data_IF_660035899186
#
_entry.id   IF_660035899186
#
_cell.length_a   1.000
_cell.length_b   1.000
_cell.length_c   1.000
_cell.angle_alpha   90.00
_cell.angle_beta   90.00
_cell.angle_gamma   90.00
#
_symmetry.space_group_name_H-M   'P 1'
#
loop_
_entity.id
_entity.type
_entity.pdbx_description
1 polymer ?
#
# COMPACT_ATOMS: atom_id res chain seq x y z
N UNK A 1 91.91 -13.31 -1.29
CA UNK A 1 91.80 -13.60 -2.54
C UNK A 1 90.31 -13.08 -3.47
N UNK A 2 90.00 -11.82 -3.60
CA UNK A 2 88.64 -11.15 -4.44
C UNK A 2 88.04 -12.47 -5.34
N UNK A 3 86.93 -12.17 -5.80
CA UNK A 3 85.70 -12.31 -6.55
C UNK A 3 84.30 -12.22 -5.85
N UNK A 4 83.68 -10.84 -5.88
CA UNK A 4 83.40 -9.72 -7.41
C UNK A 4 82.39 -10.77 -8.47
N UNK A 5 81.21 -10.68 -8.19
CA UNK A 5 80.44 -10.36 -9.70
C UNK A 5 79.64 -11.75 -9.72
N UNK A 6 77.92 -11.60 -9.95
CA UNK A 6 77.54 -10.25 -10.06
C UNK A 6 75.88 -11.08 -9.27
N UNK A 7 75.17 -10.18 -9.06
CA UNK A 7 73.03 -10.22 -8.93
C UNK A 7 72.65 -10.45 -10.32
N UNK A 8 72.13 -11.31 -10.47
CA UNK A 8 71.09 -11.16 -11.75
C UNK A 8 70.32 -10.43 -11.58
N UNK A 9 70.26 -9.84 -12.71
CA UNK A 9 69.07 -8.51 -13.21
C UNK A 9 67.88 -9.52 -13.57
N UNK A 10 67.04 -8.28 -13.18
CA UNK A 10 65.28 -8.51 -13.68
C UNK A 10 65.11 -9.65 -14.94
N UNK A 11 64.58 -10.05 -13.82
CA UNK A 11 63.91 -11.39 -15.24
C UNK A 11 62.23 -11.04 -15.11
N UNK A 12 61.97 -10.03 -16.37
CA UNK A 12 60.74 -9.71 -16.81
C UNK A 12 60.63 -10.94 -17.13
N UNK A 13 59.27 -10.99 -16.51
CA UNK A 13 58.29 -12.15 -16.67
C UNK A 13 57.78 -12.08 -18.31
N UNK A 14 58.11 -13.06 -18.84
CA UNK A 14 57.89 -13.32 -19.91
C UNK A 14 56.38 -13.30 -20.41
N UNK A 15 55.27 -12.59 -21.34
CA UNK A 15 54.02 -13.04 -21.28
C UNK A 15 54.43 -14.50 -21.82
N UNK A 16 52.86 -15.55 -21.04
CA UNK A 16 53.32 -16.64 -21.20
C UNK A 16 52.96 -16.63 -23.12
N UNK A 17 53.18 -17.92 -23.53
CA UNK A 17 53.19 -18.03 -25.45
C UNK A 17 51.58 -18.30 -25.62
N UNK A 18 50.82 -18.59 -24.20
CA UNK A 18 49.38 -18.09 -24.62
C UNK A 18 48.51 -17.17 -24.93
N UNK A 19 49.34 -15.45 -24.08
CA UNK A 19 48.99 -14.06 -24.69
C UNK A 19 49.43 -13.80 -25.90
N UNK A 20 49.67 -13.87 -26.93
CA UNK A 20 50.34 -13.84 -27.93
C UNK A 20 50.40 -15.13 -29.49
N UNK A 21 49.04 -15.72 -29.28
CA UNK A 21 48.65 -16.50 -30.42
C UNK A 21 46.93 -16.21 -30.59
N UNK A 22 46.85 -14.97 -31.17
CA UNK A 22 45.59 -14.36 -31.55
C UNK A 22 44.33 -15.10 -32.14
N UNK A 23 44.65 -16.24 -32.68
CA UNK A 23 43.64 -17.48 -33.02
C UNK A 23 43.10 -18.34 -31.48
N UNK A 24 44.03 -18.33 -30.11
CA UNK A 24 43.93 -18.49 -29.32
C UNK A 24 42.95 -17.74 -28.42
N UNK A 25 43.09 -16.23 -28.82
CA UNK A 25 42.54 -15.18 -28.14
C UNK A 25 41.45 -14.99 -28.41
N UNK A 26 41.17 -15.41 -29.90
CA UNK A 26 40.04 -15.08 -30.79
C UNK A 26 38.92 -16.42 -30.14
N UNK A 27 39.50 -17.62 -29.92
CA UNK A 27 38.64 -18.67 -29.37
C UNK A 27 37.87 -18.69 -28.09
N UNK A 28 38.92 -18.02 -27.29
CA UNK A 28 38.30 -17.64 -25.88
C UNK A 28 37.50 -16.80 -26.17
N UNK A 29 37.48 -15.47 -26.95
CA UNK A 29 36.73 -14.76 -26.57
C UNK A 29 35.09 -14.97 -27.39
N UNK A 30 35.40 -15.80 -28.08
CA UNK A 30 34.19 -16.42 -28.93
C UNK A 30 33.26 -17.31 -27.44
N UNK A 31 33.95 -17.92 -27.25
CA UNK A 31 33.36 -18.69 -25.61
C UNK A 31 32.95 -17.90 -24.58
N UNK A 32 33.54 -16.67 -24.21
CA UNK A 32 33.09 -15.79 -23.74
C UNK A 32 31.46 -15.18 -23.70
N UNK A 33 32.08 -15.10 -25.17
CA UNK A 33 30.33 -14.20 -25.77
C UNK A 33 29.56 -15.15 -26.10
N UNK A 34 29.18 -17.15 -26.59
CA UNK A 34 28.74 -17.21 -26.48
C UNK A 34 27.86 -17.39 -24.98
N UNK A 35 29.00 -18.12 -23.88
CA UNK A 35 28.23 -18.03 -22.53
C UNK A 35 27.81 -16.45 -21.66
N UNK A 36 28.24 -15.85 -22.31
CA UNK A 36 27.61 -14.35 -22.08
C UNK A 36 26.18 -14.48 -22.62
N UNK A 37 25.82 -14.23 -23.96
CA UNK A 37 24.85 -14.86 -24.72
C UNK A 37 23.66 -15.31 -24.25
N UNK A 38 24.09 -16.74 -23.90
CA UNK A 38 23.52 -17.66 -22.68
C UNK A 38 23.21 -17.44 -21.65
N UNK A 39 23.84 -16.60 -20.68
CA UNK A 39 23.09 -16.49 -19.66
C UNK A 39 22.16 -15.07 -19.68
N UNK A 40 22.41 -14.23 -20.80
CA UNK A 40 21.68 -13.23 -20.93
C UNK A 40 20.10 -13.35 -21.73
N UNK A 41 19.82 -14.15 -22.73
CA UNK A 41 19.04 -15.05 -22.93
C UNK A 41 18.19 -15.37 -21.84
N UNK A 42 18.81 -16.33 -20.93
CA UNK A 42 18.56 -16.89 -19.49
C UNK A 42 17.89 -16.25 -19.29
N UNK A 43 18.45 -14.83 -18.52
CA UNK A 43 18.11 -14.37 -17.78
C UNK A 43 17.20 -13.33 -17.88
N UNK A 44 17.14 -12.87 -19.30
CA UNK A 44 15.72 -12.34 -20.22
C UNK A 44 14.60 -13.41 -20.00
N UNK A 45 14.74 -14.63 -20.14
CA UNK A 45 13.46 -15.34 -20.07
C UNK A 45 12.89 -15.15 -18.57
N UNK A 46 14.07 -15.05 -17.72
CA UNK A 46 13.64 -15.22 -16.36
C UNK A 46 13.12 -13.46 -16.30
N UNK A 47 13.28 -12.78 -16.71
CA UNK A 47 12.68 -11.33 -16.30
C UNK A 47 10.88 -11.61 -17.12
N UNK A 48 10.80 -11.86 -18.21
CA UNK A 48 9.52 -12.04 -18.75
C UNK A 48 8.53 -13.08 -18.39
N UNK A 49 9.18 -13.89 -17.42
CA UNK A 49 8.45 -14.83 -16.58
C UNK A 49 8.13 -14.01 -15.32
N UNK A 50 8.87 -13.29 -14.80
CA UNK A 50 8.52 -12.86 -13.85
C UNK A 50 7.41 -11.85 -13.83
N UNK A 51 7.68 -11.05 -15.29
CA UNK A 51 6.73 -10.05 -15.43
C UNK A 51 5.21 -10.57 -16.00
N UNK A 52 5.56 -11.55 -16.32
CA UNK A 52 4.01 -12.32 -16.89
C UNK A 52 2.82 -12.27 -15.29
N UNK A 53 4.07 -13.72 -14.49
CA UNK A 53 3.58 -13.92 -13.02
C UNK A 53 3.26 -12.67 -12.49
N UNK A 54 3.76 -11.43 -12.03
CA UNK A 54 3.52 -10.08 -11.22
C UNK A 54 2.18 -10.15 -12.24
N UNK A 55 2.02 -9.79 -13.25
CA UNK A 55 1.01 -9.45 -14.22
C UNK A 55 -0.70 -10.19 -13.46
N UNK A 56 -0.43 -11.62 -13.56
CA UNK A 56 -1.64 -12.09 -13.26
C UNK A 56 -1.51 -12.19 -11.55
N UNK A 57 -1.10 -12.03 -10.94
CA UNK A 57 -0.83 -11.62 -9.31
C UNK A 57 -1.28 -10.50 -9.28
N UNK A 58 -1.33 -9.62 -10.01
CA UNK A 58 -1.55 -7.82 -9.68
C UNK A 58 -3.29 -7.65 -10.23
N UNK A 59 -3.99 -8.68 -11.40
CA UNK A 59 -4.93 -9.08 -11.61
C UNK A 59 -5.49 -9.82 -10.80
N UNK A 60 -5.21 -10.72 -10.20
CA UNK A 60 -6.28 -11.53 -9.49
C UNK A 60 -6.18 -10.69 -8.20
N UNK A 61 -5.10 -9.66 -7.49
CA UNK A 61 -5.41 -8.84 -6.54
C UNK A 61 -6.27 -7.46 -6.67
N UNK A 62 -6.40 -7.52 -8.00
CA UNK A 62 -7.23 -6.14 -7.85
C UNK A 62 -8.92 -7.13 -8.38
N UNK A 63 -9.28 -8.50 -9.19
CA UNK A 63 -10.09 -8.83 -8.84
C UNK A 63 -10.93 -9.08 -7.55
N UNK A 64 -10.12 -9.56 -6.55
CA UNK A 64 -10.64 -9.54 -5.43
C UNK A 64 -10.07 -9.16 -4.12
N UNK A 65 -9.79 -7.66 -4.73
CA UNK A 65 -9.49 -6.84 -3.81
C UNK A 65 -10.68 -6.29 -2.40
N UNK A 66 -12.06 -6.42 -2.83
CA UNK A 66 -12.80 -6.22 -2.13
C UNK A 66 -13.65 -7.56 -1.65
N UNK A 67 -12.54 -8.42 -1.49
CA UNK A 67 -13.26 -10.09 -1.42
C UNK A 67 -13.55 -9.79 0.00
N UNK A 68 -12.56 -9.26 0.87
CA UNK A 68 -12.48 -9.02 2.63
C UNK A 68 -13.91 -8.54 2.90
N UNK A 69 -13.97 -7.09 2.27
CA UNK A 69 -14.94 -6.76 2.87
C UNK A 69 -16.29 -6.67 2.05
N UNK A 70 -16.70 -7.35 0.89
CA UNK A 70 -17.52 -7.93 0.85
C UNK A 70 -18.28 -8.61 2.01
N UNK A 71 -17.39 -9.56 2.26
CA UNK A 71 -17.75 -10.95 3.08
C UNK A 71 -17.82 -10.43 4.61
N UNK A 72 -17.09 -9.42 5.00
CA UNK A 72 -17.45 -8.29 6.19
C UNK A 72 -19.03 -7.87 6.38
N UNK A 73 -19.22 -7.42 4.86
CA UNK A 73 -20.93 -6.91 5.03
C UNK A 73 -21.96 -7.74 5.06
N UNK A 74 -21.86 -9.20 4.60
CA UNK A 74 -22.39 -10.63 4.62
C UNK A 74 -23.55 -10.11 5.86
N UNK A 75 -22.74 -10.13 7.05
CA UNK A 75 -24.11 -10.32 8.58
C UNK A 75 -24.29 -8.88 8.80
N UNK A 76 -24.48 -8.00 7.61
CA UNK A 76 -24.81 -6.62 7.35
C UNK A 76 -26.49 -6.67 6.49
N UNK A 77 -25.91 -7.56 6.13
CA UNK A 77 -27.41 -7.95 4.71
C UNK A 77 -28.57 -8.77 5.21
N UNK A 78 -27.69 -9.46 6.06
CA UNK A 78 -28.66 -10.41 7.24
C UNK A 78 -29.29 -10.54 7.84
N UNK A 79 -28.99 -9.25 8.60
CA UNK A 79 -29.94 -8.38 10.14
C UNK A 79 -30.71 -7.84 9.29
N UNK A 80 -30.45 -6.62 7.88
CA UNK A 80 -31.77 -6.45 7.43
C UNK A 80 -32.73 -7.44 6.87
N UNK A 81 -32.09 -8.27 6.22
CA UNK A 81 -33.46 -9.22 5.82
C UNK A 81 -34.05 -10.11 6.78
N UNK A 82 -33.45 -9.98 7.83
CA UNK A 82 -34.08 -10.89 9.41
C UNK A 82 -35.39 -9.48 10.00
N UNK A 83 -34.98 -8.09 8.92
CA UNK A 83 -35.47 -7.14 9.83
C UNK A 83 -37.09 -6.97 8.98
N UNK A 84 -36.54 -7.35 7.88
CA UNK A 84 -37.80 -7.05 6.63
C UNK A 84 -38.66 -8.17 6.79
N UNK A 85 -38.05 -9.51 7.26
CA UNK A 85 -38.89 -10.73 7.05
C UNK A 85 -40.10 -10.78 8.31
N UNK A 86 -39.79 -9.84 9.38
CA UNK A 86 -40.65 -9.81 10.84
C UNK A 86 -41.80 -8.65 10.39
N UNK A 87 -42.28 -8.29 9.61
CA UNK A 87 -43.21 -6.97 9.09
C UNK A 87 -44.39 -7.16 10.87
N UNK A 88 -44.32 -5.86 10.91
CA UNK A 88 -45.13 -5.62 12.09
C UNK A 88 -44.62 -5.68 13.61
N UNK A 89 -43.47 -5.27 13.43
CA UNK A 89 -42.68 -5.30 15.04
C UNK A 89 -42.66 -3.94 15.03
N UNK A 90 -42.93 -3.99 16.78
CA UNK A 90 -42.59 -2.79 17.61
C UNK A 90 -41.72 -2.37 17.19
N UNK A 91 -42.40 -0.26 17.21
CA UNK A 91 -40.87 0.14 16.65
C UNK A 91 -40.03 0.38 17.51
N UNK A 92 -39.90 -0.01 18.66
CA UNK A 92 -39.00 0.07 19.54
C UNK A 92 -37.62 -0.97 19.61
N UNK A 93 -38.81 -2.60 19.04
CA UNK A 93 -37.79 -3.77 18.43
C UNK A 93 -36.90 -3.56 17.24
N UNK A 94 -37.13 -2.66 15.95
CA UNK A 94 -37.13 -2.21 15.23
C UNK A 94 -35.67 -1.11 15.08
N UNK A 95 -35.99 -0.09 16.31
CA UNK A 95 -35.00 0.66 16.38
C UNK A 95 -34.06 -0.23 17.18
N UNK A 96 -33.99 -1.10 18.01
CA UNK A 96 -32.93 -1.83 18.55
C UNK A 96 -32.12 -2.62 17.83
N UNK A 97 -32.73 -3.23 16.93
CA UNK A 97 -32.51 -4.51 15.56
C UNK A 97 -31.72 -3.07 14.43
N UNK A 98 -32.11 -1.94 14.16
CA UNK A 98 -30.95 -0.89 13.92
C UNK A 98 -30.02 -0.16 14.48
N UNK A 99 -29.99 -0.51 15.72
CA UNK A 99 -28.84 0.42 16.48
C UNK A 99 -27.80 -1.29 16.80
N UNK A 100 -28.08 -2.36 16.48
CA UNK A 100 -27.24 -3.55 16.11
C UNK A 100 -27.28 -3.38 14.90
N UNK A 101 -27.63 -3.63 13.68
CA UNK A 101 -26.91 -3.58 12.44
C UNK A 101 -26.07 -2.41 12.33
N UNK A 102 -26.40 -1.15 12.82
CA UNK A 102 -25.13 -0.20 13.30
C UNK A 102 -24.28 -0.48 13.64
N UNK A 103 -24.05 -1.13 14.79
CA UNK A 103 -22.62 -1.75 15.11
C UNK A 103 -22.08 -2.76 14.38
N UNK A 104 -22.63 -3.47 13.93
CA UNK A 104 -22.22 -4.66 12.86
C UNK A 104 -21.46 -4.00 12.02
N UNK A 105 -22.19 -2.95 11.21
CA UNK A 105 -21.50 -2.52 10.31
C UNK A 105 -20.19 -1.22 10.39
N UNK A 106 -20.14 -0.92 11.34
CA UNK A 106 -19.40 -0.57 11.84
C UNK A 106 -18.00 -1.26 12.36
N UNK A 107 -17.83 -1.97 12.58
CA UNK A 107 -16.97 -3.45 12.97
C UNK A 107 -16.82 -3.85 11.78
N UNK A 108 -17.30 -3.88 11.09
CA UNK A 108 -16.98 -4.29 9.54
C UNK A 108 -16.43 -3.19 8.47
N UNK A 109 -17.06 -2.23 8.73
CA UNK A 109 -16.12 -0.82 8.31
C UNK A 109 -14.38 -0.81 9.12
N UNK A 110 -14.48 -0.76 10.36
CA UNK A 110 -13.08 -1.13 11.03
C UNK A 110 -11.82 -2.06 10.37
N UNK A 111 -12.46 -3.34 10.61
CA UNK A 111 -12.11 -4.29 10.22
C UNK A 111 -11.48 -4.01 8.23
N UNK A 112 -11.98 -3.57 7.28
CA UNK A 112 -11.66 -3.01 6.73
C UNK A 112 -10.29 -2.04 6.25
N UNK A 113 -10.13 -1.45 7.42
CA UNK A 113 -9.35 -0.45 7.96
C UNK A 113 -10.47 1.34 7.52
N UNK A 114 -11.62 1.01 7.23
CA UNK A 114 -12.45 2.21 7.24
C UNK A 114 -12.29 2.63 8.69
N UNK A 115 -12.23 3.55 8.99
CA UNK A 115 -12.42 4.55 10.41
C UNK A 115 -13.35 5.81 10.30
N UNK A 116 -14.03 5.64 10.92
CA UNK A 116 -14.73 7.13 11.18
C UNK A 116 -14.14 8.54 11.90
N UNK A 117 -14.52 9.40 10.69
CA UNK A 117 -13.82 10.97 11.68
C UNK A 117 -15.02 11.50 12.10
N UNK A 118 -14.95 11.62 13.32
CA UNK A 118 -15.86 12.32 14.17
C UNK A 118 -15.29 12.70 14.85
N UNK A 119 -14.23 14.13 14.78
CA UNK A 119 -14.02 14.85 16.31
C UNK A 119 -14.61 15.23 17.22
N UNK A 120 -14.42 15.13 18.57
CA UNK A 120 -14.82 15.87 19.29
C UNK A 120 -15.18 17.77 19.89
N UNK A 121 -16.65 17.86 19.95
CA UNK A 121 -16.21 19.28 20.16
C UNK A 121 -15.21 20.06 20.81
N UNK A 122 -14.38 20.74 20.62
CA UNK A 122 -12.98 21.27 20.82
C UNK A 122 -12.16 21.26 20.26
N UNK A 123 -11.96 19.82 19.64
CA UNK A 123 -10.78 19.66 18.51
C UNK A 123 -10.58 20.59 17.68
N UNK A 124 -9.39 20.64 17.69
CA UNK A 124 -8.73 21.90 16.61
C UNK A 124 -9.23 21.23 15.43
N UNK A 125 -9.67 22.67 14.41
CA UNK A 125 -10.16 21.97 12.85
C UNK A 125 -8.74 21.64 12.28
N UNK A 126 -8.52 20.75 11.44
CA UNK A 126 -7.87 19.88 10.37
C UNK A 126 -8.29 20.17 8.86
N UNK A 127 -7.74 20.80 8.25
CA UNK A 127 -8.51 21.17 6.76
C UNK A 127 -8.05 19.90 5.93
N UNK A 128 -7.60 19.14 6.22
CA UNK A 128 -7.30 17.65 5.66
C UNK A 128 -8.19 16.72 5.91
N UNK A 129 -8.79 16.44 6.94
CA UNK A 129 -9.81 15.80 7.46
C UNK A 129 -11.17 16.44 7.91
N UNK A 130 -11.45 17.51 7.57
CA UNK A 130 -12.37 18.02 8.06
C UNK A 130 -12.64 19.47 7.03
N UNK A 131 -14.23 19.63 6.66
CA UNK A 131 -14.59 20.83 6.02
C UNK A 131 -15.67 21.55 6.68
N UNK A 132 -15.37 22.40 7.13
CA UNK A 132 -15.99 23.97 7.86
C UNK A 132 -16.96 24.43 6.88
N UNK A 133 -18.62 24.11 7.43
CA UNK A 133 -19.45 24.18 6.41
C UNK A 133 -19.83 25.70 6.56
N UNK A 134 -19.74 26.61 8.22
CA UNK A 134 -20.16 27.58 8.80
C UNK A 134 -19.09 27.55 9.92
N UNK A 135 -18.90 28.91 10.40
CA UNK A 135 -18.23 29.50 11.49
C UNK A 135 -19.56 30.04 12.35
N UNK A 136 -19.76 29.51 13.98
CA UNK A 136 -20.77 29.95 14.80
C UNK A 136 -20.16 30.48 15.86
N UNK A 137 -20.76 31.36 16.99
CA UNK A 137 -20.37 32.01 17.50
C UNK A 137 -19.92 30.83 18.76
N UNK A 138 -18.80 30.68 19.63
CA UNK A 138 -18.94 29.60 20.46
C UNK A 138 -18.12 30.28 21.66
N UNK A 139 -18.24 29.77 22.81
CA UNK A 139 -16.96 30.01 23.99
C UNK A 139 -16.00 29.42 24.12
N UNK A 140 -15.84 28.67 23.01
CA UNK A 140 -14.59 27.60 23.28
C UNK A 140 -13.36 28.47 21.96
N UNK A 141 -12.43 27.93 21.79
CA UNK A 141 -11.21 28.33 20.83
C UNK A 141 -11.38 28.57 19.48
N UNK A 142 -11.13 29.71 19.15
CA UNK A 142 -11.54 30.09 17.70
C UNK A 142 -10.72 29.12 16.65
N UNK A 143 -11.00 28.40 16.03
CA UNK A 143 -10.54 27.52 14.71
C UNK A 143 -11.03 26.22 15.50
N UNK A 144 -11.43 26.12 16.41
CA UNK A 144 -12.18 24.86 16.87
C UNK A 144 -13.24 23.92 16.29
N UNK A 145 -13.63 23.07 16.39
CA UNK A 145 -14.80 22.46 15.98
C UNK A 145 -15.89 22.60 16.88
N UNK A 146 -16.92 22.85 17.05
CA UNK A 146 -18.41 22.82 17.70
C UNK A 146 -19.01 21.88 17.88
N UNK A 147 -19.85 21.66 16.01
CA UNK A 147 -20.26 20.19 16.22
C UNK A 147 -20.10 19.50 14.65
N UNK A 148 -20.29 18.46 14.59
CA UNK A 148 -19.51 17.14 13.48
C UNK A 148 -21.24 17.65 12.93
N UNK A 149 -21.29 17.53 11.83
CA UNK A 149 -23.16 17.69 11.04
C UNK A 149 -23.07 16.67 10.30
N UNK A 150 -22.15 15.77 9.49
CA UNK A 150 -22.37 14.67 9.09
C UNK A 150 -20.59 14.11 9.38
N UNK A 151 -20.59 12.86 9.63
CA UNK A 151 -19.40 12.09 10.27
C UNK A 151 -18.51 11.99 8.74
N UNK A 152 -17.29 11.96 8.69
CA UNK A 152 -16.11 11.77 7.59
C UNK A 152 -15.80 9.95 7.99
N UNK A 153 -14.69 9.68 6.49
CA UNK A 153 -14.19 8.22 7.19
C UNK A 153 -13.08 8.46 6.30
N UNK A 154 -11.66 7.80 6.76
CA UNK A 154 -10.91 7.68 6.22
C UNK A 154 -10.54 6.27 5.84
N UNK A 155 -10.13 5.42 4.90
CA UNK A 155 -10.02 4.26 4.75
C UNK A 155 -7.82 4.16 4.42
N UNK A 156 -7.42 3.65 5.76
CA UNK A 156 -5.79 3.86 5.99
C UNK A 156 -5.62 4.57 6.01
N UNK A 157 -4.93 5.20 5.22
CA UNK A 157 -4.11 6.80 5.29
C UNK A 157 -5.09 7.92 4.26
N UNK A 158 -6.21 7.62 3.50
CA UNK A 158 -6.87 8.59 2.50
C UNK A 158 -7.89 8.72 2.94
N UNK A 159 -8.07 9.73 3.51
CA UNK A 159 -9.50 10.53 3.46
C UNK A 159 -10.77 10.26 2.25
N UNK A 160 -11.74 9.38 3.03
CA UNK A 160 -13.11 9.23 1.95
C UNK A 160 -13.81 10.38 1.70
N UNK A 161 -14.23 10.32 2.58
CA UNK A 161 -14.97 11.68 2.52
C UNK A 161 -14.78 12.56 3.99
N UNK A 162 -14.46 13.73 3.81
CA UNK A 162 -14.17 14.89 5.32
C UNK A 162 -15.59 15.10 6.04
N UNK A 163 -15.22 15.16 7.05
CA UNK A 163 -16.40 15.53 8.07
C UNK A 163 -16.94 16.64 8.19
N UNK A 164 -17.93 16.82 8.12
CA UNK A 164 -18.73 18.44 7.66
C UNK A 164 -18.98 19.16 9.48
N UNK A 165 -18.16 19.70 9.91
CA UNK A 165 -17.95 20.75 10.90
C UNK A 165 -18.86 21.86 11.00
N UNK A 166 -19.51 22.22 11.91
CA UNK A 166 -18.86 23.92 12.41
C UNK A 166 -17.68 24.35 13.19
N UNK A 167 -17.34 25.16 13.22
CA UNK A 167 -16.29 26.33 13.97
C UNK A 167 -16.25 27.07 14.60
N UNK A 168 -15.85 27.08 15.32
CA UNK A 168 -16.11 28.39 16.49
C UNK A 168 -15.50 29.67 15.62
N UNK A 169 -15.95 30.57 15.58
CA UNK A 169 -16.09 31.96 15.00
C UNK A 169 -14.65 32.54 16.11
N UNK A 170 -13.82 33.94 14.60
CA UNK A 170 -13.12 34.45 15.78
C UNK A 170 -13.67 35.26 16.57
N UNK A 171 -13.10 35.71 17.73
CA UNK A 171 -13.58 36.45 18.58
C UNK A 171 -13.65 38.14 18.04
#
# INVERSE_FOLDING_TARGET
MTTDTPLPEDAAGEPTAAETNPEIKIAELENRLAEMSDAYLRAKAEVENVRRRADEDIAKARKFAVEAFAEAMLPVMDSMEAAIATPGAAVETVLEGVHATRRQLASALERNKVVEINPAAGTKFDPNQHQAISMVPAEQEANTVVAVLQKGFLIADRVLRPALVTVAAPR
#
